data_IF_511379704401
#
_entry.id   IF_511379704401
#
_cell.length_a   1.000
_cell.length_b   1.000
_cell.length_c   1.000
_cell.angle_alpha   90.00
_cell.angle_beta   90.00
_cell.angle_gamma   90.00
#
_symmetry.space_group_name_H-M   'P 1'
#
loop_
_entity.id
_entity.type
_entity.pdbx_description
1 polymer ?
#
# COMPACT_ATOMS: atom_id res chain seq x y z
N UNK A 1 -22.70 88.57 7.33
CA UNK A 1 -24.37 88.58 7.92
C UNK A 1 -25.00 88.25 6.71
N UNK A 2 -25.30 86.81 6.74
CA UNK A 2 -26.00 86.17 5.66
C UNK A 2 -26.93 85.22 6.69
N UNK A 3 -28.23 85.70 6.76
CA UNK A 3 -29.77 84.43 7.20
C UNK A 3 -29.98 83.30 6.63
N UNK A 4 -30.32 82.94 8.36
CA UNK A 4 -30.83 81.30 8.94
C UNK A 4 -32.28 81.38 7.67
N UNK A 5 -32.59 80.20 7.10
CA UNK A 5 -33.82 79.43 7.20
C UNK A 5 -33.37 77.90 7.66
N UNK A 6 -34.41 76.99 7.46
CA UNK A 6 -35.82 76.91 8.29
C UNK A 6 -35.91 75.45 8.80
N UNK A 7 -36.75 75.45 9.93
CA UNK A 7 -36.56 73.80 10.77
C UNK A 7 -38.12 73.46 10.74
N UNK A 8 -37.91 72.21 9.50
CA UNK A 8 -39.34 71.37 9.81
C UNK A 8 -39.57 71.00 11.08
N UNK A 9 -40.39 71.43 11.65
CA UNK A 9 -41.67 70.33 12.66
C UNK A 9 -41.70 69.46 12.23
N UNK A 10 -40.90 68.11 12.72
CA UNK A 10 -41.76 66.67 12.63
C UNK A 10 -42.36 66.24 13.85
N UNK A 11 -43.94 66.02 13.69
CA UNK A 11 -44.98 66.10 14.31
C UNK A 11 -44.56 64.68 15.53
N UNK A 12 -44.99 64.76 16.59
CA UNK A 12 -44.14 64.18 17.94
C UNK A 12 -45.86 62.78 17.35
N UNK A 13 -45.59 61.75 16.73
CA UNK A 13 -46.33 60.85 16.98
C UNK A 13 -46.29 60.11 17.67
N UNK A 14 -46.92 59.63 19.07
CA UNK A 14 -47.20 58.85 20.26
C UNK A 14 -46.39 57.39 19.86
N UNK A 15 -45.76 56.90 20.51
CA UNK A 15 -45.66 55.75 20.79
C UNK A 15 -46.67 54.23 20.63
N UNK A 16 -47.00 53.55 19.97
CA UNK A 16 -47.75 52.44 19.97
C UNK A 16 -46.46 51.24 20.35
N UNK A 17 -47.32 50.74 21.60
CA UNK A 17 -45.89 49.28 22.47
C UNK A 17 -46.34 47.98 21.16
N UNK A 18 -46.13 47.83 20.40
CA UNK A 18 -45.65 46.50 18.92
C UNK A 18 -44.78 45.79 19.66
N UNK A 19 -45.38 44.57 21.08
CA UNK A 19 -44.40 43.67 21.55
C UNK A 19 -44.35 42.87 20.62
N UNK A 20 -43.32 42.87 19.35
CA UNK A 20 -43.08 41.60 18.98
C UNK A 20 -41.65 41.82 19.26
N UNK A 21 -41.11 40.91 20.78
CA UNK A 21 -40.10 40.80 20.91
C UNK A 21 -39.16 40.33 19.84
N UNK A 22 -38.18 40.56 19.51
CA UNK A 22 -37.24 39.75 18.42
C UNK A 22 -36.61 38.21 19.15
N UNK A 23 -37.02 37.22 18.67
CA UNK A 23 -36.65 35.86 19.34
C UNK A 23 -35.06 35.85 19.04
N UNK A 24 -34.38 35.70 20.13
CA UNK A 24 -32.82 35.71 20.06
C UNK A 24 -32.45 34.85 18.78
N UNK A 25 -31.60 35.38 17.50
CA UNK A 25 -31.09 34.45 16.75
C UNK A 25 -30.08 33.46 18.05
N UNK A 26 -30.56 32.11 18.23
CA UNK A 26 -29.72 31.07 18.67
C UNK A 26 -28.43 31.23 17.99
N UNK A 27 -27.19 30.70 18.25
CA UNK A 27 -25.53 31.05 17.43
C UNK A 27 -25.65 30.35 17.57
N UNK A 28 -25.70 30.26 16.06
CA UNK A 28 -25.39 28.86 15.33
C UNK A 28 -24.34 28.39 15.85
N UNK A 29 -24.02 26.69 16.14
CA UNK A 29 -23.34 25.97 16.79
C UNK A 29 -21.97 26.18 15.83
N UNK A 30 -21.76 26.92 15.47
CA UNK A 30 -20.14 26.78 14.98
C UNK A 30 -19.02 26.06 15.13
N UNK A 31 -19.21 24.48 15.42
CA UNK A 31 -18.48 23.32 15.76
C UNK A 31 -16.97 24.40 15.99
N UNK A 32 -16.88 24.51 17.00
CA UNK A 32 -15.14 24.94 17.24
C UNK A 32 -14.23 24.12 17.75
N UNK A 33 -14.22 23.77 15.81
CA UNK A 33 -13.19 23.09 14.77
C UNK A 33 -11.48 23.62 16.19
N UNK A 34 -11.53 23.35 17.50
CA UNK A 34 -9.69 23.55 17.76
C UNK A 34 -8.98 23.43 16.85
N UNK A 35 -7.84 24.45 16.70
CA UNK A 35 -6.46 24.47 15.99
C UNK A 35 -5.90 22.88 15.92
N UNK A 36 -5.96 22.34 16.84
CA UNK A 36 -5.45 21.12 16.75
C UNK A 36 -6.32 19.85 15.90
N UNK A 37 -7.68 19.96 15.41
CA UNK A 37 -8.11 19.19 14.60
C UNK A 37 -8.32 19.85 13.66
N UNK A 38 -7.58 20.73 13.09
CA UNK A 38 -7.65 21.78 11.87
C UNK A 38 -6.22 21.23 11.15
N UNK A 39 -4.97 20.91 12.77
CA UNK A 39 -3.65 20.55 12.23
C UNK A 39 -3.70 19.14 11.48
N UNK A 40 -4.59 18.32 12.36
CA UNK A 40 -4.91 16.81 12.30
C UNK A 40 -5.32 16.84 10.69
N UNK A 41 -6.43 17.29 10.43
CA UNK A 41 -6.81 17.22 9.23
C UNK A 41 -5.92 17.71 7.86
N UNK A 42 -5.31 19.03 7.92
CA UNK A 42 -4.03 19.16 7.18
C UNK A 42 -2.84 18.12 6.82
N UNK A 43 -2.54 17.36 8.15
CA UNK A 43 -1.81 16.30 8.15
C UNK A 43 -2.36 14.89 6.94
N UNK A 44 -3.45 14.93 7.48
CA UNK A 44 -4.37 14.00 6.80
C UNK A 44 -4.52 14.24 5.05
N UNK A 45 -4.35 15.79 4.90
CA UNK A 45 -4.38 16.18 3.62
C UNK A 45 -2.81 16.06 2.83
N UNK A 46 -1.99 16.34 3.43
CA UNK A 46 -0.62 16.36 3.22
C UNK A 46 -0.34 14.57 2.80
N UNK A 47 -0.30 13.97 3.81
CA UNK A 47 -0.05 12.64 3.98
C UNK A 47 -0.98 11.91 2.13
N UNK A 48 -2.34 11.90 1.93
CA UNK A 48 -3.06 11.59 1.11
C UNK A 48 -2.44 11.79 -0.21
N UNK A 49 -1.90 13.90 -0.67
CA UNK A 49 -1.34 14.39 -1.66
C UNK A 49 -0.22 13.57 -1.43
N UNK A 50 0.16 13.31 -0.98
CA UNK A 50 2.31 12.42 -0.97
C UNK A 50 1.75 11.14 -1.71
N UNK A 51 0.55 10.48 -1.24
CA UNK A 51 0.30 8.94 -1.76
C UNK A 51 -0.08 8.99 -3.03
N UNK A 52 -0.52 10.03 -3.68
CA UNK A 52 -1.24 10.43 -5.19
C UNK A 52 -0.03 10.79 -6.11
N UNK A 53 0.89 11.84 -5.51
CA UNK A 53 2.04 11.96 -5.97
C UNK A 53 3.19 10.54 -5.62
N UNK A 54 3.52 9.98 -5.47
CA UNK A 54 4.24 8.34 -5.06
C UNK A 54 3.76 7.74 -6.05
N UNK A 55 2.42 7.61 -6.24
CA UNK A 55 1.40 6.70 -7.35
C UNK A 55 1.86 7.35 -8.94
N UNK A 56 1.63 8.66 -8.87
CA UNK A 56 1.98 9.08 -10.44
C UNK A 56 3.25 8.95 -10.55
N UNK A 57 4.23 9.24 -9.88
CA UNK A 57 5.49 9.17 -10.14
C UNK A 57 6.10 7.60 -10.44
N UNK A 58 5.34 6.46 -9.43
CA UNK A 58 5.35 5.29 -10.11
C UNK A 58 4.74 4.49 -11.49
N UNK A 59 3.74 5.50 -11.78
CA UNK A 59 3.04 5.23 -13.44
C UNK A 59 4.03 6.08 -14.48
N UNK A 60 4.60 6.96 -13.76
CA UNK A 60 5.92 7.87 -14.73
C UNK A 60 6.92 6.88 -15.52
N UNK A 61 7.75 6.23 -13.82
CA UNK A 61 8.48 4.99 -14.09
C UNK A 61 8.38 3.93 -14.86
N UNK A 62 6.98 3.37 -14.78
CA UNK A 62 6.32 2.17 -15.58
C UNK A 62 6.56 2.65 -16.78
N UNK A 63 5.94 4.15 -17.65
CA UNK A 63 5.91 4.46 -19.16
C UNK A 63 7.47 4.52 -19.32
N UNK A 64 8.19 5.29 -18.83
CA UNK A 64 9.45 5.46 -18.86
C UNK A 64 10.36 4.16 -19.16
N UNK A 65 9.73 3.05 -18.62
CA UNK A 65 10.61 1.45 -18.68
C UNK A 65 10.27 1.05 -19.91
N UNK A 66 8.65 1.00 -20.60
CA UNK A 66 8.36 0.94 -21.48
C UNK A 66 8.39 1.62 -22.41
N UNK A 67 9.21 2.65 -22.33
CA UNK A 67 9.38 3.05 -23.47
C UNK A 67 10.92 2.97 -23.98
N UNK A 68 11.58 2.72 -22.54
CA UNK A 68 12.80 2.58 -22.97
C UNK A 68 13.29 0.99 -23.54
N UNK A 69 12.31 -0.10 -23.24
CA UNK A 69 12.05 -1.62 -24.02
C UNK A 69 11.90 -1.29 -25.25
N UNK A 70 11.16 -0.54 -25.61
CA UNK A 70 10.43 -0.56 -27.05
C UNK A 70 11.48 0.23 -28.24
N UNK A 71 12.62 0.83 -27.60
CA UNK A 71 13.33 1.16 -28.66
C UNK A 71 14.31 -0.02 -29.16
N UNK A 72 13.78 -0.78 -29.52
CA UNK A 72 13.82 -2.14 -30.55
C UNK A 72 12.99 -2.15 -31.94
N UNK A 73 12.71 -0.77 -32.19
CA UNK A 73 12.10 -0.26 -33.93
C UNK A 73 13.52 0.09 -34.63
N UNK A 74 13.55 -0.73 -35.77
CA UNK A 74 14.72 -0.88 -35.92
C UNK A 74 15.09 0.69 -37.22
N UNK A 75 14.31 2.11 -37.02
CA UNK A 75 13.67 2.90 -37.57
C UNK A 75 15.33 4.33 -37.55
N UNK A 76 15.95 4.02 -36.90
CA UNK A 76 17.16 5.27 -36.02
C UNK A 76 18.03 4.68 -35.59
N UNK A 77 18.99 5.03 -35.86
CA UNK A 77 20.65 4.95 -36.03
C UNK A 77 20.85 5.06 -34.44
N UNK A 78 21.69 4.03 -33.82
CA UNK A 78 21.49 3.50 -32.45
C UNK A 78 22.26 4.28 -31.79
N UNK A 79 23.06 5.64 -32.39
CA UNK A 79 24.24 6.50 -31.65
C UNK A 79 23.36 7.30 -30.89
N UNK A 80 21.80 7.91 -30.99
CA UNK A 80 21.05 8.94 -30.77
C UNK A 80 20.11 8.61 -29.67
N UNK A 81 19.62 7.49 -29.47
CA UNK A 81 18.82 7.14 -27.70
C UNK A 81 19.69 7.73 -26.52
N UNK A 82 19.44 8.91 -25.91
CA UNK A 82 19.86 8.88 -24.57
C UNK A 82 18.61 8.13 -24.04
N UNK A 83 18.67 7.49 -23.10
CA UNK A 83 17.97 6.88 -22.19
C UNK A 83 17.10 7.83 -21.38
N UNK A 84 15.57 7.69 -21.60
CA UNK A 84 14.89 8.93 -20.64
C UNK A 84 15.13 8.50 -19.17
N UNK A 85 15.10 7.45 -18.67
CA UNK A 85 15.99 7.35 -17.32
C UNK A 85 17.09 6.64 -17.44
N UNK A 86 18.30 7.66 -16.91
CA UNK A 86 19.59 7.17 -16.62
C UNK A 86 19.69 6.76 -14.85
N UNK A 87 19.43 5.33 -15.25
CA UNK A 87 19.83 4.51 -13.36
C UNK A 87 21.00 4.96 -13.66
N UNK A 88 21.10 5.68 -12.22
CA UNK A 88 22.87 5.56 -11.76
C UNK A 88 22.90 4.48 -10.50
N UNK A 89 24.08 4.04 -10.88
CA UNK A 89 24.48 3.17 -9.48
C UNK A 89 25.15 3.94 -8.57
N UNK A 90 24.41 3.68 -6.83
CA UNK A 90 24.28 4.33 -6.06
C UNK A 90 25.30 3.77 -5.10
N UNK A 91 26.12 4.21 -4.24
CA UNK A 91 27.01 3.56 -3.07
C UNK A 91 26.08 3.22 -2.05
N UNK A 92 26.62 2.00 -1.64
CA UNK A 92 25.47 1.49 -0.66
C UNK A 92 26.51 0.71 0.67
N UNK A 93 26.30 0.66 1.72
CA UNK A 93 27.09 0.27 2.77
C UNK A 93 27.12 -1.18 2.72
N UNK A 94 28.28 -2.40 2.51
CA UNK A 94 28.46 -3.67 2.63
C UNK A 94 29.32 -4.61 3.64
N UNK A 95 29.04 -5.58 4.41
CA UNK A 95 29.80 -5.82 5.25
C UNK A 95 30.63 -6.95 4.93
N UNK A 96 31.49 -6.99 4.69
CA UNK A 96 32.70 -8.66 4.29
C UNK A 96 32.80 -8.81 5.18
N UNK A 97 33.13 -10.49 5.64
CA UNK A 97 33.98 -11.13 6.24
C UNK A 97 35.27 -11.09 5.75
N UNK A 98 36.07 -10.73 6.69
CA UNK A 98 37.69 -11.67 6.01
C UNK A 98 38.40 -12.86 6.23
N UNK A 99 39.30 -12.93 6.05
CA UNK A 99 39.99 -14.17 6.18
C UNK A 99 40.00 -14.80 7.87
N UNK A 100 40.59 -13.80 8.29
CA UNK A 100 40.87 -13.49 10.15
C UNK A 100 39.26 -13.74 10.61
N UNK A 101 38.52 -13.64 10.27
CA UNK A 101 36.66 -13.78 10.82
C UNK A 101 36.32 -12.91 11.27
N UNK A 102 37.37 -11.47 11.05
CA UNK A 102 36.90 -9.99 11.55
C UNK A 102 36.04 -9.47 10.03
N UNK A 103 35.33 -8.35 10.67
CA UNK A 103 34.29 -7.55 9.49
C UNK A 103 34.87 -6.46 9.33
N UNK A 104 34.69 -5.87 7.98
CA UNK A 104 34.78 -4.79 7.58
C UNK A 104 33.71 -4.20 6.84
N UNK A 105 33.51 -2.84 7.41
CA UNK A 105 32.44 -2.19 6.45
C UNK A 105 33.09 -1.49 5.59
N UNK A 106 32.67 -1.84 4.19
CA UNK A 106 32.89 -1.33 3.14
C UNK A 106 31.43 -0.55 2.15
N UNK A 107 32.36 0.00 1.10
CA UNK A 107 30.83 0.05 0.17
C UNK A 107 30.79 -0.67 -1.36
N UNK A 108 29.74 -0.63 -1.52
CA UNK A 108 29.53 -1.50 -3.26
C UNK A 108 28.20 -0.35 -3.70
N UNK A 109 28.97 -0.53 -5.25
CA UNK A 109 28.53 0.50 -6.43
C UNK A 109 27.06 -0.65 -6.60
N UNK A 110 25.95 -0.63 -6.36
CA UNK A 110 24.44 -0.68 -6.76
C UNK A 110 24.07 -0.03 -7.43
N UNK A 111 22.88 -0.78 -8.86
CA UNK A 111 21.91 0.02 -9.30
C UNK A 111 20.65 -0.68 -8.67
N UNK A 112 19.72 0.53 -7.69
CA UNK A 112 18.74 0.32 -6.37
C UNK A 112 17.75 -0.54 -7.84
N UNK A 113 17.45 0.17 -9.01
CA UNK A 113 16.24 -0.72 -9.69
C UNK A 113 16.38 -1.19 -10.30
N UNK A 114 17.69 -2.17 -11.32
CA UNK A 114 18.20 -3.65 -11.39
C UNK A 114 17.95 -4.78 -10.19
N UNK A 115 18.24 -4.14 -9.41
CA UNK A 115 18.15 -5.36 -7.70
C UNK A 115 16.79 -5.24 -7.11
N UNK A 116 15.71 -4.43 -7.08
CA UNK A 116 14.48 -4.29 -7.28
C UNK A 116 13.99 -5.36 -8.15
N UNK A 117 14.37 -5.49 -9.39
CA UNK A 117 13.48 -5.78 -10.54
C UNK A 117 13.69 -7.55 -10.35
N UNK A 118 15.40 -7.57 -10.40
CA UNK A 118 15.84 -9.14 -10.17
C UNK A 118 15.39 -9.66 -8.78
N UNK A 119 15.33 -9.10 -7.42
CA UNK A 119 14.71 -9.68 -6.51
C UNK A 119 13.35 -9.74 -6.63
N UNK A 120 12.47 -8.66 -7.22
CA UNK A 120 10.68 -9.30 -7.39
C UNK A 120 10.80 -10.16 -8.22
N UNK A 121 11.93 -10.51 -9.49
CA UNK A 121 11.77 -12.14 -10.51
C UNK A 121 12.08 -13.22 -9.51
N UNK A 122 13.00 -12.70 -8.10
CA UNK A 122 13.35 -14.44 -7.50
C UNK A 122 12.01 -14.54 -6.62
N UNK A 123 11.56 -13.47 -5.93
CA UNK A 123 10.57 -13.86 -4.88
C UNK A 123 9.68 -14.49 -5.71
N UNK A 124 9.12 -13.78 -7.17
CA UNK A 124 7.82 -14.49 -7.86
C UNK A 124 8.18 -16.21 -8.08
N UNK A 125 9.82 -16.33 -8.67
CA UNK A 125 10.06 -17.83 -8.63
C UNK A 125 9.62 -18.95 -7.82
N UNK A 126 10.33 -18.00 -6.39
CA UNK A 126 10.27 -19.13 -5.14
C UNK A 126 8.99 -19.17 -4.90
N UNK A 127 8.18 -18.25 -4.82
CA UNK A 127 6.77 -18.22 -4.46
C UNK A 127 5.92 -19.84 -5.42
N UNK A 128 6.16 -19.40 -6.81
CA UNK A 128 5.92 -20.24 -7.69
C UNK A 128 6.20 -21.86 -7.21
N UNK A 129 7.71 -21.90 -6.88
CA UNK A 129 8.25 -22.96 -6.35
C UNK A 129 7.93 -23.46 -5.13
N UNK A 130 7.72 -23.11 -4.48
CA UNK A 130 6.72 -23.34 -2.96
C UNK A 130 5.38 -23.76 -3.20
N UNK A 131 4.30 -22.93 -4.41
CA UNK A 131 3.27 -23.21 -4.41
C UNK A 131 3.04 -24.88 -5.14
N UNK A 132 4.08 -25.35 -5.86
CA UNK A 132 4.39 -26.46 -6.67
C UNK A 132 4.62 -27.69 -5.69
N UNK A 133 5.69 -27.27 -4.68
CA UNK A 133 6.25 -27.92 -3.40
C UNK A 133 4.98 -28.49 -2.43
N UNK A 134 4.34 -27.40 -2.02
CA UNK A 134 3.02 -27.38 -1.48
C UNK A 134 1.95 -28.54 -1.78
N UNK A 135 1.44 -28.67 -2.84
CA UNK A 135 0.78 -29.34 -4.22
C UNK A 135 0.94 -30.67 -4.01
N UNK A 136 2.44 -30.72 -4.55
CA UNK A 136 3.12 -32.35 -4.25
C UNK A 136 2.95 -32.72 -2.87
N UNK A 137 3.11 -32.26 -2.01
CA UNK A 137 2.60 -32.96 -0.27
C UNK A 137 1.60 -32.96 -0.10
N UNK A 138 0.46 -32.71 -0.03
CA UNK A 138 -1.01 -33.06 -0.62
C UNK A 138 -1.21 -34.48 -1.22
N UNK A 139 -0.49 -34.57 -2.05
CA UNK A 139 -0.98 -35.80 -2.84
C UNK A 139 -0.46 -36.90 -2.34
N UNK A 140 0.74 -36.86 -1.71
CA UNK A 140 1.29 -37.23 -1.13
C UNK A 140 0.73 -38.15 0.72
N UNK A 141 0.11 -36.98 0.86
CA UNK A 141 -0.78 -37.39 2.59
C UNK A 141 -2.11 -38.08 1.80
N UNK A 142 -2.68 -37.65 1.01
CA UNK A 142 -4.09 -38.70 0.08
C UNK A 142 -3.42 -39.92 -0.47
N UNK A 143 -2.71 -40.20 0.10
CA UNK A 143 -2.12 -41.52 -0.69
C UNK A 143 -1.98 -42.61 0.55
N UNK A 144 -1.13 -41.98 1.39
CA UNK A 144 -1.11 -42.79 2.70
C UNK A 144 -2.15 -43.33 3.58
N UNK A 145 -3.09 -42.42 3.37
CA UNK A 145 -4.66 -42.33 4.09
C UNK A 145 -5.53 -43.59 3.65
N UNK A 146 -4.93 -44.24 2.18
CA UNK A 146 -5.75 -44.72 1.17
C UNK A 146 -5.69 -46.50 1.52
N UNK A 147 -4.18 -46.79 1.96
CA UNK A 147 -3.63 -47.95 2.27
C UNK A 147 -3.99 -48.69 3.46
N UNK A 148 -4.69 -48.31 4.85
CA UNK A 148 -4.74 -48.47 5.89
C UNK A 148 -5.91 -49.89 5.93
N UNK A 149 -6.79 -49.97 4.98
CA UNK A 149 -7.56 -50.83 5.42
C UNK A 149 -8.18 -52.34 4.32
N UNK A 150 -7.33 -52.99 4.09
CA UNK A 150 -6.83 -54.22 4.20
C UNK A 150 -6.73 -55.53 4.94
N UNK A 151 -7.00 -56.22 5.35
CA UNK A 151 -6.86 -57.82 6.37
C UNK A 151 -6.65 -57.67 7.58
N UNK A 152 -7.63 -57.74 8.39
CA UNK A 152 -7.43 -58.67 9.76
C UNK A 152 -8.61 -59.39 8.91
N UNK A 153 -7.73 -60.52 8.60
CA UNK A 153 -8.87 -62.27 8.48
C UNK A 153 -8.50 -63.13 9.54
N UNK A 154 -9.34 -63.04 11.06
CA UNK A 154 -8.77 -63.91 11.76
C UNK A 154 -9.18 -65.33 10.73
N UNK A 155 -7.84 -66.12 11.14
CA UNK A 155 -7.76 -67.52 11.11
C UNK A 155 -8.39 -68.12 12.02
N UNK A 156 -9.72 -68.60 12.04
CA UNK A 156 -10.14 -70.04 12.98
C UNK A 156 -9.41 -70.90 12.45
N UNK A 157 -8.36 -71.84 13.38
CA UNK A 157 -8.05 -72.81 12.73
C UNK A 157 -8.38 -74.19 13.58
N UNK A 158 -8.80 -75.00 12.96
CA UNK A 158 -8.91 -76.55 13.26
C UNK A 158 -9.64 -76.87 14.33
N UNK A 159 -10.44 -77.85 14.00
CA UNK A 159 -11.06 -78.79 14.27
C UNK A 159 -10.24 -79.63 14.88
N UNK A 160 -10.94 -79.95 16.07
CA UNK A 160 -10.26 -81.59 17.07
C UNK A 160 -11.28 -82.31 17.31
N UNK A 161 -11.77 -83.32 16.54
CA UNK A 161 -12.56 -84.41 17.03
C UNK A 161 -12.08 -85.10 18.29
N UNK A 162 -12.33 -85.49 19.20
CA UNK A 162 -12.08 -86.65 20.31
C UNK A 162 -13.46 -86.83 20.92
N UNK A 163 -13.56 -87.87 19.78
CA UNK A 163 -14.42 -89.09 20.56
C UNK A 163 -13.94 -89.70 21.82
N UNK A 164 -15.06 -89.93 22.58
CA UNK A 164 -15.00 -90.61 24.28
C UNK A 164 -16.99 -90.75 24.60
N UNK A 165 -17.46 -91.35 24.89
CA UNK A 165 -17.33 -92.94 24.51
C UNK A 165 -19.10 -93.56 23.58
#
# INVERSE_FOLDING_TARGET
MKNIPDSPKVSLLQPTPVTTAIVPLQPQEEKIITDQERLVAQVERINRMAGELEAAILELKAIANTLNTQKSYPLVKPNQYKNICQYLAVSVPWVRKKSDQSFILTTRRVDLFRAEREAALLAQQLRQQTKKRLASQRHRKNKDAGDTNSKFKIHVLGKSDIRRV
#
